data_IF_312825613913
#
_entry.id   IF_312825613913
#
_cell.length_a   1.000
_cell.length_b   1.000
_cell.length_c   1.000
_cell.angle_alpha   90.00
_cell.angle_beta   90.00
_cell.angle_gamma   90.00
#
_symmetry.space_group_name_H-M   'P 1'
#
loop_
_entity.id
_entity.type
_entity.pdbx_description
1 polymer ?
#
# COMPACT_ATOMS: atom_id res chain seq x y z
N UNK A 1 -3.56 -9.08 23.87
CA UNK A 1 -3.29 -7.80 24.88
C UNK A 1 -3.61 -6.79 23.67
N UNK A 2 -4.30 -6.19 23.69
CA UNK A 2 -5.03 -4.91 22.40
C UNK A 2 -4.09 -3.31 23.55
N UNK A 3 -2.94 -3.26 22.82
CA UNK A 3 -2.50 -1.84 23.31
C UNK A 3 -3.35 -0.66 23.26
N UNK A 4 -4.41 -0.13 24.18
CA UNK A 4 -5.00 1.11 24.60
C UNK A 4 -5.12 1.84 23.72
N UNK A 5 -5.60 2.56 22.93
CA UNK A 5 -6.08 4.03 22.54
C UNK A 5 -5.94 4.56 24.00
N UNK A 6 -4.81 5.61 23.99
CA UNK A 6 -4.23 6.22 24.98
C UNK A 6 -4.52 7.65 24.87
N UNK A 7 -5.53 8.04 25.63
CA UNK A 7 -6.45 8.71 25.74
C UNK A 7 -5.70 9.79 27.42
N UNK A 8 -5.26 10.70 26.74
CA UNK A 8 -4.46 11.54 27.80
C UNK A 8 -6.06 12.67 28.39
N UNK A 9 -5.52 12.71 29.83
CA UNK A 9 -6.57 13.25 31.00
C UNK A 9 -7.56 14.12 30.38
N UNK A 10 -7.78 14.84 29.27
CA UNK A 10 -8.46 15.71 28.97
C UNK A 10 -9.52 15.15 27.64
N UNK A 11 -9.23 13.99 27.59
CA UNK A 11 -10.07 13.32 26.33
C UNK A 11 -10.35 13.86 24.53
N UNK A 12 -8.71 14.78 24.69
CA UNK A 12 -8.63 14.79 23.06
C UNK A 12 -7.23 13.76 22.27
N UNK A 13 -7.56 12.90 21.47
CA UNK A 13 -6.69 12.24 20.73
C UNK A 13 -5.42 12.92 20.20
N UNK A 14 -4.75 12.45 20.66
CA UNK A 14 -3.73 12.80 20.10
C UNK A 14 -2.89 12.81 18.51
N UNK A 15 -3.72 12.28 17.57
CA UNK A 15 -3.99 12.69 16.10
C UNK A 15 -5.04 13.68 15.82
N UNK A 16 -4.11 14.07 14.89
CA UNK A 16 -5.13 15.62 14.37
C UNK A 16 -6.21 15.33 13.05
N UNK A 17 -5.93 14.25 12.92
CA UNK A 17 -7.44 13.68 11.89
C UNK A 17 -8.20 12.59 12.36
N UNK A 18 -9.18 12.27 12.10
CA UNK A 18 -10.03 11.26 12.65
C UNK A 18 -9.80 10.18 11.38
N UNK A 19 -9.57 8.73 11.64
CA UNK A 19 -9.35 7.77 10.85
C UNK A 19 -10.43 6.85 10.91
N UNK A 20 -10.78 5.59 9.91
CA UNK A 20 -11.80 4.86 9.67
C UNK A 20 -11.44 3.62 11.03
N UNK A 21 -12.34 2.58 10.46
CA UNK A 21 -12.04 1.44 11.45
C UNK A 21 -10.61 0.67 10.85
N UNK A 22 -10.36 0.78 9.59
CA UNK A 22 -9.16 0.66 8.90
C UNK A 22 -7.96 0.92 9.14
N UNK A 23 -8.22 2.73 10.01
CA UNK A 23 -7.05 3.20 9.94
C UNK A 23 -7.08 4.19 9.14
N UNK A 24 -7.41 4.41 8.48
CA UNK A 24 -7.24 5.28 6.85
C UNK A 24 -8.19 6.85 7.64
N UNK A 25 -6.88 7.47 6.91
CA UNK A 25 -7.78 9.21 7.30
C UNK A 25 -9.08 9.58 6.46
N UNK A 26 -10.54 9.88 7.72
CA UNK A 26 -11.07 10.38 6.91
C UNK A 26 -11.14 11.79 6.38
N UNK A 27 -10.47 12.00 4.85
CA UNK A 27 -10.49 13.39 4.58
C UNK A 27 -11.71 14.12 4.81
N UNK A 28 -12.76 13.72 5.10
CA UNK A 28 -14.02 14.50 4.97
C UNK A 28 -13.74 16.27 6.10
N UNK A 29 -12.94 15.52 7.17
CA UNK A 29 -13.41 16.60 8.34
C UNK A 29 -12.27 18.11 7.76
N UNK A 30 -11.38 18.40 6.54
CA UNK A 30 -10.77 18.61 6.68
C UNK A 30 -11.14 19.85 5.66
N UNK A 31 -12.49 19.87 5.22
CA UNK A 31 -13.35 20.71 4.34
C UNK A 31 -13.95 21.73 4.95
N UNK A 32 -14.08 21.35 6.35
CA UNK A 32 -15.43 22.52 7.08
C UNK A 32 -14.79 23.43 8.09
N UNK A 33 -13.54 23.09 8.31
CA UNK A 33 -13.00 23.79 9.73
C UNK A 33 -12.37 25.44 9.39
N UNK A 34 -12.27 25.64 7.92
CA UNK A 34 -12.00 27.02 7.16
C UNK A 34 -12.87 28.33 7.15
N UNK A 35 -13.03 29.22 8.73
CA UNK A 35 -14.47 30.50 8.47
C UNK A 35 -12.89 31.10 8.64
N UNK A 36 -12.69 31.89 7.37
CA UNK A 36 -11.97 33.25 6.85
C UNK A 36 -12.69 34.11 8.34
N UNK A 37 -12.27 35.13 9.09
CA UNK A 37 -12.38 35.49 10.29
C UNK A 37 -13.47 36.95 10.08
N UNK A 38 -14.73 36.63 10.89
CA UNK A 38 -15.24 38.03 10.68
C UNK A 38 -14.48 38.81 10.64
N UNK A 39 -14.01 40.12 10.41
CA UNK A 39 -13.73 41.88 9.93
C UNK A 39 -15.00 41.98 10.02
N UNK A 40 -15.59 42.57 10.52
CA UNK A 40 -16.70 44.06 10.56
C UNK A 40 -16.06 45.34 10.37
N UNK A 41 -15.70 45.19 8.77
CA UNK A 41 -16.13 46.51 7.50
C UNK A 41 -15.60 45.98 6.72
N UNK A 42 -16.79 47.19 6.12
CA UNK A 42 -16.78 47.70 4.35
C UNK A 42 -17.14 46.30 3.23
N UNK A 43 -18.68 46.58 3.94
CA UNK A 43 -19.77 46.23 2.58
C UNK A 43 -19.40 47.30 1.20
N UNK A 44 -18.55 46.69 -0.04
CA UNK A 44 -17.83 47.61 -1.15
C UNK A 44 -17.86 46.55 -2.01
N UNK A 45 -17.18 45.60 -2.03
CA UNK A 45 -17.04 44.45 -3.49
C UNK A 45 -17.60 43.52 -3.18
N UNK A 46 -18.54 43.22 -2.54
CA UNK A 46 -19.38 41.69 -2.69
C UNK A 46 -19.51 41.11 -3.73
N UNK A 47 -19.77 41.47 -4.97
CA UNK A 47 -20.56 40.66 -6.02
C UNK A 47 -19.57 40.14 -7.10
N UNK A 48 -18.02 39.87 -7.16
CA UNK A 48 -16.95 38.74 -7.03
C UNK A 48 -15.97 37.45 -6.54
N UNK A 49 -16.16 38.02 -4.97
CA UNK A 49 -15.72 36.98 -3.94
C UNK A 49 -16.69 35.99 -4.15
N UNK A 50 -17.46 35.49 -4.11
CA UNK A 50 -18.39 34.07 -3.69
C UNK A 50 -17.55 33.11 -5.25
N UNK A 51 -17.36 34.10 -6.33
CA UNK A 51 -17.18 32.92 -7.75
C UNK A 51 -15.61 32.53 -7.15
N UNK A 52 -15.33 33.33 -7.36
CA UNK A 52 -13.35 33.74 -6.97
C UNK A 52 -13.32 32.64 -6.32
N UNK A 53 -14.28 32.59 -4.85
CA UNK A 53 -13.77 31.51 -4.04
C UNK A 53 -14.32 29.74 -4.45
N UNK A 54 -15.36 29.63 -5.06
CA UNK A 54 -15.66 28.58 -5.78
C UNK A 54 -15.04 27.94 -6.75
N UNK A 55 -13.88 28.95 -7.49
CA UNK A 55 -13.02 28.67 -8.55
C UNK A 55 -12.32 28.30 -7.85
N UNK A 56 -11.61 28.56 -7.14
CA UNK A 56 -10.24 28.35 -6.29
C UNK A 56 -10.18 27.03 -5.31
N UNK A 57 -11.72 27.45 -5.19
CA UNK A 57 -11.79 25.73 -4.57
C UNK A 57 -12.19 24.61 -4.90
N UNK A 58 -12.73 24.54 -5.92
CA UNK A 58 -12.53 23.55 -7.49
C UNK A 58 -11.05 23.57 -7.64
N UNK A 59 -10.36 24.37 -7.86
CA UNK A 59 -8.49 24.55 -8.22
C UNK A 59 -7.98 23.67 -7.26
N UNK A 60 -8.21 24.15 -6.32
CA UNK A 60 -7.43 23.38 -5.32
C UNK A 60 -8.19 21.75 -5.01
N UNK A 61 -9.06 21.22 -5.18
CA UNK A 61 -9.42 19.97 -4.97
C UNK A 61 -9.09 19.15 -6.27
N UNK A 62 -8.91 19.71 -7.60
CA UNK A 62 -9.09 19.36 -8.66
C UNK A 62 -6.65 18.92 -8.35
N UNK A 63 -6.04 19.91 -7.92
CA UNK A 63 -4.58 19.96 -8.01
C UNK A 63 -4.25 18.66 -6.76
N UNK A 64 -5.26 18.79 -5.77
CA UNK A 64 -4.83 17.59 -4.65
C UNK A 64 -5.72 16.32 -5.18
N UNK A 65 -6.83 16.45 -5.65
CA UNK A 65 -6.76 15.20 -6.27
C UNK A 65 -5.68 14.25 -7.39
N UNK A 66 -5.12 15.17 -8.27
CA UNK A 66 -4.32 14.86 -9.49
C UNK A 66 -3.27 14.31 -8.68
N UNK A 67 -2.66 15.08 -7.76
CA UNK A 67 -1.47 14.61 -6.73
C UNK A 67 -1.51 13.59 -5.94
N UNK A 68 -2.65 13.53 -5.36
CA UNK A 68 -3.01 11.92 -4.55
C UNK A 68 -3.28 10.82 -5.53
N UNK A 69 -3.63 11.00 -6.88
CA UNK A 69 -4.03 10.10 -7.57
C UNK A 69 -2.15 9.73 -8.24
N UNK A 70 -1.36 9.92 -8.07
CA UNK A 70 0.08 10.23 -8.69
C UNK A 70 1.19 9.79 -7.72
N UNK A 71 0.82 10.33 -6.52
CA UNK A 71 1.23 10.20 -5.42
C UNK A 71 0.90 8.44 -4.76
N UNK A 72 -0.45 8.07 -4.81
CA UNK A 72 -0.89 6.88 -4.53
C UNK A 72 -0.37 5.74 -5.84
N UNK A 73 -0.52 6.20 -6.71
CA UNK A 73 -0.05 5.00 -8.01
C UNK A 73 1.16 4.85 -7.87
N UNK A 74 2.11 5.66 -7.38
CA UNK A 74 3.73 5.49 -7.51
C UNK A 74 4.12 4.36 -6.21
N UNK A 75 3.29 4.59 -5.62
CA UNK A 75 3.27 4.25 -4.11
C UNK A 75 2.51 2.84 -4.39
N UNK A 76 1.73 2.62 -4.76
CA UNK A 76 0.98 1.02 -5.42
C UNK A 76 1.85 0.51 -6.39
N UNK A 77 2.75 1.19 -7.15
CA UNK A 77 3.55 0.31 -8.08
C UNK A 77 4.88 -0.20 -7.75
N UNK A 78 5.35 0.74 -6.95
CA UNK A 78 6.54 0.31 -5.78
C UNK A 78 6.43 -1.06 -4.90
N UNK A 79 5.08 -0.85 -4.65
CA UNK A 79 4.60 -1.80 -3.31
C UNK A 79 4.73 -3.60 -4.34
N UNK A 80 3.96 -3.13 -5.23
CA UNK A 80 3.97 -4.23 -5.84
C UNK A 80 5.48 -4.85 -6.63
N UNK A 81 5.80 -4.17 -6.85
CA UNK A 81 6.95 -4.14 -7.89
C UNK A 81 7.58 -5.33 -6.82
N UNK A 82 8.04 -4.56 -5.64
CA UNK A 82 8.93 -5.10 -4.53
C UNK A 82 8.41 -6.64 -4.15
N UNK A 83 6.81 -6.25 -4.10
CA UNK A 83 6.29 -7.87 -3.36
C UNK A 83 6.29 -8.90 -4.65
N UNK A 84 6.07 -8.76 -5.63
CA UNK A 84 6.30 -9.51 -6.74
C UNK A 84 7.73 -9.99 -7.04
N UNK A 85 8.11 -8.71 -6.98
CA UNK A 85 9.96 -9.48 -6.88
C UNK A 85 10.43 -10.34 -5.65
N UNK A 86 10.36 -10.26 -4.72
CA UNK A 86 10.40 -10.82 -3.27
C UNK A 86 10.04 -12.43 -3.84
N UNK A 87 8.50 -12.41 -4.07
CA UNK A 87 7.78 -13.52 -3.80
C UNK A 87 8.63 -14.45 -5.38
N UNK A 88 8.55 -13.89 -6.34
CA UNK A 88 9.44 -15.00 -7.71
C UNK A 88 10.66 -15.07 -7.41
N UNK A 89 11.85 -14.59 -6.81
CA UNK A 89 12.80 -14.54 -6.04
C UNK A 89 12.40 -16.30 -4.84
N UNK A 90 12.00 -16.25 -3.59
CA UNK A 90 11.55 -16.90 -3.19
C UNK A 90 11.09 -18.49 -3.78
N UNK A 91 10.00 -18.23 -4.80
CA UNK A 91 9.01 -19.31 -5.65
C UNK A 91 10.62 -19.72 -6.62
N UNK A 92 11.53 -18.91 -7.01
CA UNK A 92 12.76 -19.85 -7.99
C UNK A 92 13.18 -20.48 -7.25
N UNK A 93 13.83 -19.77 -5.96
CA UNK A 93 14.76 -20.63 -4.56
C UNK A 93 14.18 -22.24 -4.34
N UNK A 94 13.20 -21.96 -4.14
CA UNK A 94 11.96 -23.28 -3.76
C UNK A 94 12.22 -23.99 -4.99
N UNK A 95 11.44 -24.03 -6.07
CA UNK A 95 11.41 -24.89 -7.44
C UNK A 95 12.89 -25.49 -7.74
N UNK A 96 14.15 -24.41 -7.67
CA UNK A 96 15.12 -24.79 -8.32
C UNK A 96 15.56 -26.24 -6.61
N UNK A 97 15.28 -25.69 -5.44
CA UNK A 97 15.79 -26.46 -4.53
C UNK A 97 14.90 -27.99 -4.49
N UNK A 98 13.66 -28.15 -5.01
CA UNK A 98 12.54 -29.19 -5.15
C UNK A 98 13.08 -29.69 -6.02
N UNK A 99 13.08 -29.29 -7.68
CA UNK A 99 13.53 -29.68 -8.94
C UNK A 99 15.18 -30.39 -9.07
N UNK A 100 16.21 -29.87 -7.87
CA UNK A 100 17.58 -30.48 -7.84
C UNK A 100 17.35 -31.77 -7.26
N UNK A 101 16.30 -31.72 -6.11
CA UNK A 101 16.19 -32.72 -5.73
C UNK A 101 15.88 -34.08 -5.89
N UNK A 102 14.35 -33.83 -7.28
CA UNK A 102 14.22 -34.80 -7.61
C UNK A 102 14.89 -35.40 -8.87
N UNK A 103 15.82 -34.46 -9.64
CA UNK A 103 16.48 -34.83 -10.43
C UNK A 103 17.58 -35.77 -10.44
N UNK A 104 18.14 -35.57 -8.59
CA UNK A 104 19.54 -36.01 -7.84
C UNK A 104 18.56 -37.46 -7.50
N UNK A 105 17.51 -37.65 -6.90
CA UNK A 105 16.98 -39.00 -6.82
C UNK A 105 16.35 -39.82 -7.80
N UNK A 106 15.93 -39.36 -9.17
CA UNK A 106 15.30 -40.12 -10.45
C UNK A 106 16.91 -40.65 -10.99
N UNK A 107 17.63 -39.88 -10.96
CA UNK A 107 19.13 -40.55 -11.49
C UNK A 107 20.04 -41.17 -10.59
N UNK A 108 19.32 -41.44 -9.37
CA UNK A 108 19.96 -42.28 -8.38
C UNK A 108 19.20 -43.88 -8.60
N UNK A 109 17.98 -43.75 -8.80
CA UNK A 109 17.31 -44.20 -8.82
C UNK A 109 17.24 -45.34 -10.04
N UNK A 110 17.32 -44.65 -10.92
CA UNK A 110 18.18 -45.40 -12.58
C UNK A 110 19.23 -45.51 -12.22
N UNK A 111 20.31 -44.89 -12.01
CA UNK A 111 21.95 -45.99 -11.38
C UNK A 111 21.86 -47.14 -11.14
N UNK A 112 20.93 -47.35 -9.66
CA UNK A 112 20.72 -48.51 -8.87
C UNK A 112 20.18 -49.68 -10.21
N UNK A 113 19.12 -49.45 -10.82
CA UNK A 113 18.79 -50.50 -11.74
C UNK A 113 19.49 -50.41 -12.92
N UNK A 114 20.26 -49.79 -13.46
CA UNK A 114 20.83 -49.85 -14.27
C UNK A 114 21.82 -51.10 -13.93
N UNK A 115 22.59 -50.68 -12.84
CA UNK A 115 23.36 -51.83 -11.87
C UNK A 115 22.91 -53.17 -11.76
N UNK A 116 21.90 -53.03 -11.13
CA UNK A 116 21.27 -54.44 -10.53
C UNK A 116 20.55 -54.91 -12.09
N UNK A 117 20.53 -54.48 -13.49
CA UNK A 117 20.10 -55.40 -14.33
C UNK A 117 21.56 -55.79 -14.80
N UNK A 118 22.57 -55.19 -14.97
CA UNK A 118 23.86 -55.63 -15.60
C UNK A 118 24.84 -56.58 -14.71
N UNK A 119 24.59 -56.38 -13.18
CA UNK A 119 24.64 -57.31 -12.14
C UNK A 119 24.18 -58.64 -12.57
N UNK A 120 22.94 -58.81 -12.56
CA UNK A 120 22.21 -59.99 -13.36
C UNK A 120 22.48 -60.37 -14.93
N UNK A 121 22.74 -60.12 -15.30
CA UNK A 121 23.38 -60.11 -17.07
C UNK A 121 24.10 -61.17 -16.85
N UNK A 122 25.73 -60.61 -15.88
CA UNK A 122 26.85 -60.75 -16.03
C UNK A 122 27.38 -61.99 -14.84
N UNK A 123 26.28 -62.25 -13.85
CA UNK A 123 26.88 -63.05 -12.91
C UNK A 123 25.97 -64.55 -13.24
#
# INVERSE_FOLDING_TARGET
MTDENRKDSNGKSSHPFSVDEQGIPILNDVVDDWQPGRTDNDLADQSREPADHAELRKTVRDRLKDELEEELGQLIEQAVEQTLSSVMADFHAVAKKKLSRLVKKRSSELLEQILDSELKRNG
#
